data_IF_662526295313
#
_entry.id   IF_662526295313
#
_cell.length_a   1.000
_cell.length_b   1.000
_cell.length_c   1.000
_cell.angle_alpha   90.00
_cell.angle_beta   90.00
_cell.angle_gamma   90.00
#
_symmetry.space_group_name_H-M   'P 1'
#
loop_
_entity.id
_entity.type
_entity.pdbx_description
1 polymer ?
#
# COMPACT_ATOMS: atom_id res chain seq x y z
N UNK A 1 8.66 4.16 -26.54
CA UNK A 1 9.82 5.91 -25.35
C UNK A 1 9.32 5.76 -23.82
N UNK A 2 10.32 4.74 -23.14
CA UNK A 2 10.29 5.20 -21.55
C UNK A 2 10.24 6.32 -21.19
N UNK A 3 9.29 6.65 -20.43
CA UNK A 3 9.05 8.23 -19.69
C UNK A 3 9.65 7.84 -18.71
N UNK A 4 11.11 8.53 -18.46
CA UNK A 4 12.09 8.14 -17.21
C UNK A 4 11.10 9.11 -16.30
N UNK A 5 11.20 9.04 -14.95
CA UNK A 5 10.65 9.47 -13.71
C UNK A 5 11.33 10.69 -13.93
N UNK A 6 10.51 11.57 -13.39
CA UNK A 6 11.32 12.91 -12.96
C UNK A 6 11.24 12.95 -11.54
N UNK A 7 12.31 13.37 -10.14
CA UNK A 7 12.01 13.83 -8.98
C UNK A 7 11.89 14.96 -8.61
N UNK A 8 11.09 15.99 -7.92
CA UNK A 8 10.92 17.03 -7.73
C UNK A 8 10.81 17.41 -6.45
N UNK A 9 11.54 18.40 -5.53
CA UNK A 9 11.09 18.75 -4.50
C UNK A 9 9.97 19.61 -4.10
N UNK A 10 9.01 19.00 -3.07
CA UNK A 10 7.60 19.64 -3.09
C UNK A 10 7.30 21.25 -2.71
N UNK A 11 9.00 21.07 -1.87
CA UNK A 11 9.10 22.38 -1.24
C UNK A 11 9.81 23.61 -1.91
N UNK A 12 10.75 23.43 -2.88
CA UNK A 12 11.45 24.42 -3.76
C UNK A 12 11.22 24.15 -5.00
N UNK A 13 10.62 22.85 -5.86
CA UNK A 13 10.69 22.83 -7.12
C UNK A 13 12.08 22.18 -7.28
N UNK A 14 12.87 22.07 -6.64
CA UNK A 14 13.98 21.43 -7.50
C UNK A 14 14.24 20.13 -7.98
N UNK A 15 14.60 20.27 -9.00
CA UNK A 15 14.48 18.81 -10.05
C UNK A 15 16.24 18.46 -10.62
N UNK A 16 17.07 18.71 -9.87
CA UNK A 16 18.54 18.56 -9.74
C UNK A 16 18.33 16.83 -8.68
N UNK A 17 17.31 15.93 -8.82
CA UNK A 17 17.70 14.86 -7.89
C UNK A 17 17.41 13.73 -8.76
N UNK A 18 17.99 12.44 -8.66
CA UNK A 18 18.45 11.44 -9.14
C UNK A 18 17.51 10.16 -8.48
N UNK A 19 17.66 10.01 -7.65
CA UNK A 19 17.14 9.30 -6.53
C UNK A 19 15.94 9.86 -5.85
N UNK A 20 15.07 8.63 -5.25
CA UNK A 20 14.44 9.25 -4.12
C UNK A 20 14.98 9.33 -3.16
N UNK A 21 16.57 8.32 -2.27
CA UNK A 21 16.99 8.74 -1.61
C UNK A 21 17.67 9.97 -1.09
N UNK A 22 18.31 10.57 -2.95
CA UNK A 22 18.39 12.53 -3.05
C UNK A 22 17.21 13.41 -2.31
N UNK A 23 15.97 13.19 -2.94
CA UNK A 23 15.05 13.51 -2.57
C UNK A 23 15.23 13.74 -1.10
N UNK A 24 15.11 12.96 -0.31
CA UNK A 24 15.01 12.74 1.66
C UNK A 24 16.46 13.50 2.08
N UNK A 25 17.30 13.09 1.37
CA UNK A 25 18.27 14.47 1.77
C UNK A 25 18.23 15.49 1.83
N UNK A 26 17.79 15.57 0.51
CA UNK A 26 17.67 17.31 0.04
C UNK A 26 16.75 18.08 0.95
N UNK A 27 15.66 17.62 1.19
CA UNK A 27 14.44 18.11 2.10
C UNK A 27 14.84 18.06 3.44
N UNK A 28 15.57 17.21 3.63
CA UNK A 28 16.24 17.25 5.06
C UNK A 28 17.30 17.87 5.33
N UNK A 29 18.32 18.45 4.71
CA UNK A 29 19.18 19.89 4.58
C UNK A 29 18.71 21.06 4.37
N UNK A 30 18.24 20.83 2.95
CA UNK A 30 17.58 22.09 2.73
C UNK A 30 15.91 22.42 3.61
N UNK A 31 15.67 21.85 3.95
CA UNK A 31 14.14 22.18 4.49
C UNK A 31 13.67 21.93 6.19
N UNK A 32 15.01 21.32 6.85
CA UNK A 32 15.08 21.22 7.93
C UNK A 32 14.00 19.78 8.69
N UNK A 33 13.65 18.98 7.59
CA UNK A 33 12.32 18.51 7.82
C UNK A 33 13.29 16.86 8.02
N UNK A 34 12.80 16.32 8.85
CA UNK A 34 13.49 15.11 9.63
C UNK A 34 12.84 13.83 8.70
N UNK A 35 13.32 13.24 7.61
CA UNK A 35 13.07 12.11 6.54
C UNK A 35 14.66 11.14 7.09
N UNK A 36 13.98 10.24 7.69
CA UNK A 36 14.95 9.02 8.13
C UNK A 36 15.01 8.05 7.15
N UNK A 37 15.93 8.24 6.26
CA UNK A 37 16.07 6.92 5.57
C UNK A 37 16.81 5.92 6.30
N UNK A 38 16.08 4.75 6.29
CA UNK A 38 16.03 3.24 7.34
C UNK A 38 16.51 2.45 6.45
N UNK A 39 17.12 1.20 6.96
CA UNK A 39 17.64 -0.27 6.31
C UNK A 39 16.97 -1.12 6.88
N UNK A 40 16.37 -1.91 6.46
CA UNK A 40 16.00 -3.41 6.62
C UNK A 40 16.06 -4.62 5.74
N UNK A 41 16.11 -5.77 5.80
CA UNK A 41 16.75 -7.03 5.56
C UNK A 41 15.67 -8.22 6.01
N UNK A 42 15.41 -9.04 4.94
CA UNK A 42 14.49 -9.67 5.40
C UNK A 42 14.93 -11.29 4.61
N UNK A 43 14.70 -12.41 5.47
CA UNK A 43 15.22 -13.33 4.74
C UNK A 43 14.53 -14.25 3.63
N UNK A 44 12.95 -13.68 3.19
CA UNK A 44 12.65 -14.01 2.08
C UNK A 44 11.42 -13.23 1.52
N UNK A 45 11.37 -13.11 0.60
CA UNK A 45 10.32 -12.18 -0.45
C UNK A 45 8.94 -12.28 0.53
N UNK A 46 8.54 -13.39 0.97
CA UNK A 46 7.33 -13.30 1.87
C UNK A 46 7.28 -12.89 2.76
N UNK A 47 8.19 -12.76 3.90
CA UNK A 47 8.53 -11.84 4.84
C UNK A 47 8.58 -9.98 4.66
N UNK A 48 9.16 -9.88 3.24
CA UNK A 48 8.90 -8.95 2.76
C UNK A 48 7.70 -8.30 2.39
N UNK A 49 7.20 -8.79 1.96
CA UNK A 49 5.40 -8.65 1.51
C UNK A 49 4.44 -8.70 2.64
N UNK A 50 4.90 -8.85 3.90
CA UNK A 50 4.12 -9.19 4.95
C UNK A 50 4.46 -8.08 5.63
N UNK A 51 5.64 -7.54 5.73
CA UNK A 51 5.86 -6.21 6.33
C UNK A 51 4.98 -4.71 5.53
N UNK A 52 5.59 -5.02 4.32
CA UNK A 52 4.87 -4.24 3.14
C UNK A 52 3.23 -4.25 3.30
N UNK A 53 2.86 -5.24 3.67
CA UNK A 53 1.72 -4.83 3.72
C UNK A 53 1.40 -3.97 5.23
N UNK A 54 2.05 -4.38 6.03
CA UNK A 54 1.61 -3.65 7.25
C UNK A 54 2.02 -2.09 7.55
N UNK A 55 3.05 -1.91 6.88
CA UNK A 55 2.82 -0.31 6.31
C UNK A 55 2.10 0.08 5.75
N UNK A 56 1.97 -0.06 4.26
CA UNK A 56 0.25 -0.08 3.70
C UNK A 56 -0.94 0.31 4.49
N UNK A 57 -1.51 -0.65 5.41
CA UNK A 57 -2.32 -0.88 6.57
C UNK A 57 -2.51 0.18 6.99
N UNK A 58 -1.10 0.96 7.87
CA UNK A 58 -0.94 1.92 9.05
C UNK A 58 -1.40 3.49 8.40
N UNK A 59 -1.32 3.53 6.60
CA UNK A 59 -1.24 4.28 5.68
C UNK A 59 -2.71 4.85 5.26
N UNK A 60 -3.24 6.23 5.63
CA UNK A 60 -4.18 6.83 5.11
C UNK A 60 -4.22 7.11 3.00
N UNK A 61 -3.16 7.38 3.36
CA UNK A 61 -2.49 8.21 2.25
C UNK A 61 -1.98 7.10 0.90
N UNK A 62 -2.62 6.39 0.19
CA UNK A 62 -2.52 6.14 -1.05
C UNK A 62 -1.42 4.67 -0.79
N UNK A 63 -1.41 3.73 -1.75
CA UNK A 63 -0.58 2.60 -1.67
C UNK A 63 0.94 3.01 -2.53
N UNK A 64 1.53 1.82 -2.45
CA UNK A 64 3.03 2.07 -3.37
C UNK A 64 2.84 1.58 -4.52
N UNK A 65 3.17 2.12 -5.87
CA UNK A 65 3.59 1.58 -6.89
C UNK A 65 5.02 1.06 -7.17
N UNK A 66 5.07 0.34 -7.63
CA UNK A 66 6.33 -0.19 -8.44
C UNK A 66 6.41 0.76 -9.56
N UNK A 67 7.46 1.24 -9.47
CA UNK A 67 8.09 1.83 -10.96
C UNK A 67 8.31 1.08 -11.98
N UNK A 68 7.45 1.19 -12.60
CA UNK A 68 7.80 0.23 -13.92
C UNK A 68 9.06 0.45 -14.64
N UNK A 69 10.03 1.78 -14.23
CA UNK A 69 11.13 2.13 -14.64
C UNK A 69 12.09 1.83 -13.33
N UNK A 70 12.94 1.03 -13.13
CA UNK A 70 13.73 1.42 -11.82
C UNK A 70 14.88 0.76 -12.52
N UNK A 71 16.31 1.04 -12.41
CA UNK A 71 17.44 0.45 -13.16
C UNK A 71 17.33 -1.34 -13.41
N UNK A 72 17.32 -1.06 -14.33
CA UNK A 72 17.38 -2.74 -14.88
C UNK A 72 18.74 -3.86 -14.44
N UNK A 73 18.62 -4.11 -13.03
CA UNK A 73 19.30 -5.23 -13.12
C UNK A 73 18.17 -6.07 -12.51
N UNK A 74 18.21 -7.65 -12.62
CA UNK A 74 17.32 -8.34 -12.16
C UNK A 74 17.21 -8.56 -10.81
N UNK A 75 16.51 -7.85 -10.00
CA UNK A 75 15.55 -8.04 -8.56
C UNK A 75 15.93 -6.53 -8.48
N UNK A 76 16.12 -5.67 -8.48
CA UNK A 76 16.45 -3.98 -8.07
C UNK A 76 14.66 -3.31 -8.21
N UNK A 77 14.28 -2.75 -7.85
CA UNK A 77 13.13 -1.80 -7.94
C UNK A 77 12.49 -0.61 -6.98
N UNK A 78 12.11 0.20 -7.57
CA UNK A 78 11.49 1.48 -6.31
C UNK A 78 9.69 1.49 -6.25
N UNK A 79 9.58 1.33 -5.31
CA UNK A 79 7.83 1.37 -4.66
C UNK A 79 8.35 3.18 -4.58
N UNK A 80 7.26 3.51 -5.34
CA UNK A 80 6.88 4.70 -4.71
C UNK A 80 5.08 5.30 -4.46
N UNK A 81 4.95 6.20 -3.40
CA UNK A 81 4.37 6.94 -2.43
C UNK A 81 3.04 7.29 -4.02
N UNK A 82 2.02 6.63 -4.22
CA UNK A 82 1.14 7.07 -4.79
C UNK A 82 0.49 8.53 -3.99
N UNK A 83 0.36 9.27 -4.57
CA UNK A 83 -0.67 10.64 -4.25
C UNK A 83 -1.79 10.12 -4.85
N UNK A 84 -3.12 9.88 -4.44
CA UNK A 84 -4.25 9.91 -4.41
C UNK A 84 -4.87 11.15 -5.03
N UNK A 85 -4.95 11.52 -6.30
CA UNK A 85 -5.34 13.02 -6.44
C UNK A 85 -6.72 13.41 -6.15
N UNK A 86 -6.59 14.22 -5.17
CA UNK A 86 -7.62 14.65 -4.35
C UNK A 86 -8.60 15.18 -5.14
N UNK A 87 -9.91 14.78 -4.93
CA UNK A 87 -11.15 14.83 -6.35
C UNK A 87 -11.65 16.50 -5.94
N UNK A 88 -11.34 17.44 -5.32
CA UNK A 88 -11.73 18.49 -4.70
C UNK A 88 -11.44 19.62 -5.24
N UNK A 89 -10.05 19.31 -6.02
CA UNK A 89 -9.92 20.60 -7.36
C UNK A 89 -10.77 21.03 -8.16
N UNK A 90 -12.18 20.65 -8.03
CA UNK A 90 -13.33 20.91 -9.21
C UNK A 90 -13.58 22.68 -9.22
N UNK A 91 -13.00 23.69 -9.39
CA UNK A 91 -13.50 24.68 -9.93
C UNK A 91 -12.79 24.88 -10.58
N UNK A 92 -12.75 25.10 -11.98
CA UNK A 92 -11.99 25.81 -13.46
C UNK A 92 -10.61 25.56 -13.79
N UNK A 93 -10.71 25.21 -14.62
CA UNK A 93 -10.67 25.26 -16.27
C UNK A 93 -10.99 23.76 -16.93
N UNK A 94 -11.81 23.57 -18.17
CA UNK A 94 -11.69 22.57 -18.99
C UNK A 94 -10.01 23.17 -20.33
N UNK A 95 -9.32 22.10 -19.76
CA UNK A 95 -8.42 21.98 -21.20
C UNK A 95 -6.87 20.90 -20.26
N UNK A 96 -6.55 20.59 -19.54
CA UNK A 96 -5.67 19.71 -19.11
C UNK A 96 -6.40 18.15 -19.47
N UNK A 97 -5.21 17.92 -20.71
CA UNK A 97 -5.40 16.43 -21.14
C UNK A 97 -4.18 16.23 -19.69
N UNK A 98 -5.06 14.58 -19.06
CA UNK A 98 -4.43 14.45 -17.77
C UNK A 98 -2.88 13.20 -18.46
N UNK A 99 -2.38 14.03 -18.71
CA UNK A 99 -0.42 13.65 -18.72
C UNK A 99 -0.63 13.62 -17.50
N UNK A 100 -0.37 11.74 -16.85
CA UNK A 100 0.28 11.40 -15.76
C UNK A 100 1.53 12.02 -15.97
N UNK A 101 2.19 12.91 -15.22
CA UNK A 101 3.44 13.80 -15.23
C UNK A 101 4.17 12.62 -14.39
N UNK A 102 4.90 12.19 -14.69
CA UNK A 102 5.76 10.81 -14.19
C UNK A 102 6.66 11.46 -13.02
N UNK A 103 6.20 12.75 -12.88
CA UNK A 103 6.83 13.79 -11.39
C UNK A 103 6.52 13.13 -10.31
N UNK A 104 7.41 12.26 -9.43
CA UNK A 104 7.41 12.14 -8.28
C UNK A 104 8.24 13.12 -7.62
N UNK A 105 6.89 13.51 -6.73
CA UNK A 105 6.94 14.82 -5.38
C UNK A 105 6.44 14.36 -4.32
N UNK A 106 6.56 13.11 -4.02
CA UNK A 106 6.60 12.72 -2.41
C UNK A 106 8.05 11.94 -1.94
N UNK A 107 8.43 12.54 -1.03
CA UNK A 107 9.28 11.51 -0.39
C UNK A 107 9.30 10.43 0.35
N UNK A 108 8.32 9.58 0.51
CA UNK A 108 7.82 8.44 0.97
C UNK A 108 8.30 7.01 -0.21
N UNK A 109 9.11 6.62 0.43
CA UNK A 109 9.63 5.29 -0.69
C UNK A 109 10.06 3.71 0.11
N UNK A 110 9.89 2.89 -1.12
CA UNK A 110 10.78 2.03 -0.64
C UNK A 110 11.93 1.27 -1.66
N UNK A 111 12.93 1.01 -1.54
CA UNK A 111 13.56 0.95 -2.58
C UNK A 111 14.15 -0.69 -2.34
N UNK A 112 13.50 -1.78 -3.24
CA UNK A 112 13.87 -3.09 -2.91
C UNK A 112 15.20 -3.83 -3.99
N UNK A 113 16.05 -4.41 -3.24
CA UNK A 113 17.14 -5.23 -3.52
C UNK A 113 16.92 -6.93 -3.82
N UNK A 114 15.97 -7.54 -4.52
CA UNK A 114 16.17 -8.81 -4.14
C UNK A 114 18.13 -9.91 -5.03
N UNK A 115 18.41 -10.39 -3.70
CA UNK A 115 19.59 -10.95 -4.17
C UNK A 115 18.95 -12.81 -4.59
N UNK A 116 20.39 -13.13 -5.26
CA UNK A 116 19.44 -14.50 -6.01
C UNK A 116 19.71 -15.75 -4.76
N UNK A 117 20.42 -15.05 -3.54
CA UNK A 117 19.86 -16.49 -2.43
C UNK A 117 18.40 -16.26 -1.95
N UNK A 118 17.46 -15.61 -2.83
CA UNK A 118 15.95 -15.35 -2.29
C UNK A 118 16.09 -14.12 -0.64
N UNK A 119 16.95 -13.76 -0.63
CA UNK A 119 16.93 -12.24 0.71
C UNK A 119 16.73 -11.35 0.34
N UNK A 120 15.69 -10.34 0.68
CA UNK A 120 15.13 -8.67 0.34
C UNK A 120 15.99 -8.16 1.39
N UNK A 121 16.72 -7.24 0.20
CA UNK A 121 17.15 -6.02 1.32
C UNK A 121 16.34 -4.54 0.42
N UNK A 122 16.60 -3.86 1.32
CA UNK A 122 15.30 -2.82 1.36
C UNK A 122 16.06 -1.52 2.23
N UNK A 123 15.63 -0.40 1.81
CA UNK A 123 15.99 1.72 2.20
C UNK A 123 14.70 2.19 1.71
N UNK A 124 13.89 2.64 2.75
CA UNK A 124 12.85 2.79 2.98
C UNK A 124 12.86 4.43 3.39
N UNK A 125 12.06 5.37 3.08
CA UNK A 125 11.12 6.43 3.90
C UNK A 125 10.21 6.05 3.86
N UNK A 126 9.44 6.28 4.91
CA UNK A 126 7.85 6.04 5.34
C UNK A 126 7.47 7.95 5.51
N UNK A 127 8.11 8.59 5.68
CA UNK A 127 8.02 9.84 6.04
C UNK A 127 7.58 10.45 4.84
N UNK A 128 6.34 11.34 4.34
CA UNK A 128 5.51 11.89 3.66
C UNK A 128 5.96 13.67 3.58
N UNK A 129 6.60 13.92 2.68
CA UNK A 129 6.82 15.27 2.42
C UNK A 129 6.22 15.55 0.85
N UNK A 130 5.24 16.39 0.82
CA UNK A 130 4.91 17.24 -0.29
C UNK A 130 2.97 16.93 -0.28
N UNK A 131 2.85 16.09 0.36
CA UNK A 131 0.73 15.38 0.17
C UNK A 131 0.59 16.59 1.18
N UNK A 132 -0.72 17.45 1.05
CA UNK A 132 -0.89 18.38 1.86
C UNK A 132 -2.29 17.54 2.91
N UNK A 133 -1.93 17.98 3.74
CA UNK A 133 -2.79 17.13 5.53
C UNK A 133 -4.41 17.34 4.93
N UNK A 134 -4.64 18.17 4.40
CA UNK A 134 -6.17 19.01 4.38
C UNK A 134 -7.48 17.58 4.24
N UNK A 135 -7.04 16.48 3.36
CA UNK A 135 -7.85 15.42 3.71
C UNK A 135 -8.75 14.75 4.83
N UNK A 136 -7.53 15.41 5.82
CA UNK A 136 -8.01 14.58 7.09
C UNK A 136 -9.47 16.08 7.85
N UNK A 137 -9.82 17.00 7.18
CA UNK A 137 -10.45 18.17 8.11
C UNK A 137 -11.93 18.14 8.11
N UNK A 138 -12.23 17.47 6.35
CA UNK A 138 -13.39 17.56 5.80
C UNK A 138 -14.63 16.57 6.46
N UNK A 139 -14.57 15.63 6.53
CA UNK A 139 -15.47 14.59 7.75
C UNK A 139 -15.96 14.27 8.81
N UNK A 140 -15.44 15.58 9.77
CA UNK A 140 -16.55 15.94 10.70
C UNK A 140 -17.57 16.77 11.19
N UNK A 141 -17.04 17.89 9.90
CA UNK A 141 -18.12 19.37 10.11
C UNK A 141 -18.74 19.62 8.83
N UNK A 142 -19.31 18.36 8.39
CA UNK A 142 -20.73 19.14 7.24
C UNK A 142 -21.83 19.01 7.60
N UNK A 143 -21.82 18.71 9.12
CA UNK A 143 -23.66 18.79 9.77
C UNK A 143 -23.66 19.81 10.58
N UNK A 144 -22.73 21.28 10.53
CA UNK A 144 -23.57 22.55 11.16
C UNK A 144 -23.11 23.88 10.19
N UNK A 145 -24.93 24.42 10.77
CA UNK A 145 -24.06 25.86 10.01
C UNK A 145 -23.81 26.98 9.13
N UNK A 146 -24.88 26.40 8.41
CA UNK A 146 -25.26 28.44 7.86
C UNK A 146 -26.30 28.60 7.80
N UNK A 147 -26.82 28.96 9.06
CA UNK A 147 -27.63 29.72 9.65
C UNK A 147 -28.07 31.34 8.32
N UNK A 148 -29.12 31.47 7.62
CA UNK A 148 -29.16 32.03 6.12
C UNK A 148 -30.12 32.68 7.53
N UNK A 149 -29.63 34.06 7.70
CA UNK A 149 -30.55 34.91 8.49
C UNK A 149 -31.11 35.73 7.26
N UNK A 150 -32.78 35.62 7.57
CA UNK A 150 -34.46 36.26 7.32
C UNK A 150 -33.89 36.61 5.54
N UNK A 151 -35.09 36.08 5.11
CA UNK A 151 -36.17 37.09 4.55
C UNK A 151 -37.33 36.44 4.42
N UNK A 152 -38.65 37.30 5.45
CA UNK A 152 -39.77 36.53 5.69
C UNK A 152 -40.68 36.31 4.40
N UNK A 153 -41.46 35.80 4.50
CA UNK A 153 -42.86 35.27 3.92
C UNK A 153 -43.59 34.41 4.17
N UNK A 154 -44.81 34.23 4.94
CA UNK A 154 -45.79 33.25 4.63
C UNK A 154 -46.04 32.44 4.42
N UNK A 155 -46.71 31.33 4.71
CA UNK A 155 -48.41 31.26 5.48
C UNK A 155 -48.04 29.51 6.20
N UNK A 156 -49.34 29.63 6.85
CA UNK A 156 -49.47 28.26 7.75
C UNK A 156 -50.84 26.97 7.53
N UNK A 157 -50.52 26.15 7.87
CA UNK A 157 -51.59 24.64 8.14
C UNK A 157 -51.19 23.80 8.84
N UNK A 158 -51.28 23.81 10.23
CA UNK A 158 -52.55 22.82 10.43
C UNK A 158 -53.00 21.18 9.56
N UNK A 159 -52.41 20.61 10.41
CA UNK A 159 -52.81 19.31 11.55
C UNK A 159 -52.21 18.01 11.78
N UNK A 160 -51.24 17.80 12.90
CA UNK A 160 -52.44 17.05 14.33
C UNK A 160 -52.55 15.89 13.28
N UNK A 161 -52.73 14.13 14.92
CA UNK A 161 -52.29 13.39 14.60
C UNK A 161 -51.02 12.10 14.57
N UNK A 162 -50.30 12.60 16.03
CA UNK A 162 -50.38 11.05 17.10
C UNK A 162 -49.80 9.83 16.41
N UNK A 163 -49.03 9.04 16.67
CA UNK A 163 -48.86 7.64 17.13
C UNK A 163 -48.04 7.75 17.99
N UNK A 164 -47.91 6.95 18.93
CA UNK A 164 -46.90 6.39 20.33
C UNK A 164 -46.12 5.51 19.09
N UNK A 165 -45.10 4.76 19.57
CA UNK A 165 -44.18 3.86 19.78
C UNK A 165 -43.35 3.85 20.46
N UNK A 166 -43.48 3.50 21.74
CA UNK A 166 -42.44 2.79 23.09
C UNK A 166 -41.52 1.64 22.45
N UNK A 167 -40.42 1.93 22.50
CA UNK A 167 -39.87 0.69 22.06
C UNK A 167 -38.84 0.63 23.21
N UNK A 168 -38.42 -0.01 24.18
CA UNK A 168 -38.01 -0.90 25.77
C UNK A 168 -37.13 -1.88 24.81
N UNK A 169 -35.98 -1.68 24.67
CA UNK A 169 -35.05 -3.10 24.48
C UNK A 169 -33.91 -3.06 25.17
N UNK A 170 -33.90 -4.25 26.38
CA UNK A 170 -32.80 -5.01 26.63
C UNK A 170 -31.47 -4.71 27.70
N UNK A 171 -31.96 -4.39 28.84
CA UNK A 171 -30.72 -5.25 30.03
C UNK A 171 -31.39 -6.11 30.45
N UNK A 172 -30.47 -7.38 30.20
CA UNK A 172 -30.41 -8.23 30.82
C UNK A 172 -29.18 -9.71 30.34
N UNK A 173 -27.68 -9.19 31.18
CA UNK A 173 -27.03 -10.72 31.34
C UNK A 173 -26.64 -10.94 32.36
N UNK A 174 -26.69 -11.85 33.64
CA UNK A 174 -26.57 -12.06 34.60
C UNK A 174 -25.23 -13.09 34.48
N UNK A 175 -24.11 -12.91 35.22
CA UNK A 175 -22.89 -13.35 35.93
C UNK A 175 -23.51 -15.05 35.75
N UNK A 176 -22.23 -15.92 35.84
CA UNK A 176 -22.24 -17.11 36.34
C UNK A 176 -20.99 -18.83 35.48
N UNK A 177 -19.93 -18.66 36.76
CA UNK A 177 -19.37 -19.45 37.15
C UNK A 177 -17.92 -19.41 36.82
N UNK A 178 -17.38 -19.54 38.03
CA UNK A 178 -16.72 -20.47 38.81
C UNK A 178 -14.99 -21.08 38.63
N UNK A 179 -14.26 -20.38 39.60
CA UNK A 179 -12.79 -21.17 39.52
C UNK A 179 -13.03 -22.07 40.93
N UNK A 180 -12.42 -23.02 40.75
CA UNK A 180 -10.46 -22.70 40.97
C UNK A 180 -9.66 -24.02 41.22
N UNK A 181 -8.26 -23.45 40.84
CA UNK A 181 -6.98 -24.14 41.12
C UNK A 181 -6.23 -25.12 41.16
N UNK A 182 -5.02 -25.12 41.59
CA UNK A 182 -3.95 -24.74 41.60
C UNK A 182 -2.62 -25.78 40.98
N UNK A 183 -1.50 -25.32 40.43
CA UNK A 183 -0.28 -26.09 40.45
C UNK A 183 0.87 -25.19 40.26
N UNK A 184 1.78 -25.23 41.59
CA UNK A 184 3.25 -25.63 41.57
C UNK A 184 4.24 -24.68 40.77
N UNK A 185 4.67 -23.67 41.73
CA UNK A 185 6.37 -22.78 41.69
C UNK A 185 7.52 -23.65 40.54
N UNK A 186 8.06 -22.78 40.32
CA UNK A 186 9.77 -22.45 40.55
C UNK A 186 10.36 -21.16 40.01
N UNK A 187 11.37 -20.31 40.35
CA UNK A 187 11.46 -19.63 40.20
C UNK A 187 12.88 -19.13 39.64
N UNK A 188 13.05 -19.28 38.69
CA UNK A 188 14.68 -18.93 37.81
C UNK A 188 15.08 -17.28 37.57
N UNK A 189 16.06 -16.61 38.11
CA UNK A 189 16.52 -15.59 37.91
C UNK A 189 17.13 -15.56 36.69
N UNK A 190 17.27 -15.06 35.70
CA UNK A 190 18.39 -14.51 34.63
C UNK A 190 17.65 -13.51 33.92
N UNK A 191 18.48 -12.27 34.05
CA UNK A 191 18.95 -10.99 33.85
C UNK A 191 17.98 -10.42 32.66
N UNK A 192 17.71 -9.15 32.04
CA UNK A 192 17.27 -8.06 31.80
C UNK A 192 17.83 -8.51 30.28
N UNK A 193 16.80 -9.21 28.94
CA UNK A 193 16.77 -8.96 27.92
C UNK A 193 15.42 -8.24 27.71
N UNK A 194 15.20 -6.93 27.33
CA UNK A 194 14.08 -6.44 26.20
C UNK A 194 12.60 -7.44 25.33
N UNK A 195 12.65 -8.37 26.13
CA UNK A 195 11.30 -8.62 25.02
C UNK A 195 10.16 -7.70 24.87
N UNK A 196 10.23 -7.03 23.83
CA UNK A 196 8.98 -6.25 22.93
C UNK A 196 7.93 -7.28 23.16
N UNK A 197 7.02 -7.77 23.75
CA UNK A 197 5.77 -8.23 24.40
C UNK A 197 4.81 -8.40 22.89
N UNK A 198 5.26 -8.83 22.02
CA UNK A 198 4.44 -8.91 20.60
C UNK A 198 2.91 -8.98 20.98
N UNK A 199 2.09 -8.36 21.28
CA UNK A 199 1.04 -8.76 21.53
C UNK A 199 0.20 -9.75 20.47
N UNK A 200 0.21 -11.15 20.99
CA UNK A 200 -0.86 -12.20 20.44
C UNK A 200 -2.46 -11.52 19.59
N UNK A 201 -2.10 -10.87 18.21
CA UNK A 201 -2.89 -10.63 17.60
C UNK A 201 -3.28 -11.35 16.73
N UNK A 202 -4.47 -12.67 16.30
CA UNK A 202 -4.65 -13.22 15.68
C UNK A 202 -4.77 -12.64 14.21
N UNK A 203 -3.87 -12.97 13.35
CA UNK A 203 -3.13 -12.51 12.05
C UNK A 203 -4.59 -13.44 11.12
N UNK A 204 -5.48 -12.74 10.82
CA UNK A 204 -6.31 -13.35 9.57
C UNK A 204 -5.60 -14.24 8.75
N UNK A 205 -4.95 -15.10 8.86
CA UNK A 205 -4.36 -16.52 8.42
C UNK A 205 -4.93 -17.01 7.38
N UNK A 206 -6.33 -16.47 7.24
CA UNK A 206 -7.29 -16.72 6.01
C UNK A 206 -6.71 -15.68 4.51
N UNK A 207 -6.44 -14.21 4.96
CA UNK A 207 -6.53 -13.32 3.81
C UNK A 207 -4.94 -14.10 3.44
N UNK A 208 -3.89 -14.39 4.19
CA UNK A 208 -2.56 -14.85 3.66
C UNK A 208 -3.05 -16.32 3.13
N UNK A 209 -3.70 -17.16 3.07
CA UNK A 209 -3.88 -18.41 2.50
C UNK A 209 -4.49 -18.05 1.03
N UNK A 210 -5.20 -17.01 0.73
CA UNK A 210 -5.91 -16.68 -0.39
C UNK A 210 -4.74 -15.81 -1.21
N UNK A 211 -4.04 -15.29 -0.93
CA UNK A 211 -3.13 -14.43 -1.42
C UNK A 211 -2.10 -15.64 -1.86
N UNK A 212 -1.43 -16.66 -1.17
CA UNK A 212 -0.61 -17.75 -1.23
C UNK A 212 -1.09 -18.38 -3.00
N UNK A 213 -1.98 -18.71 -2.62
CA UNK A 213 -3.34 -19.52 -3.46
C UNK A 213 -3.06 -18.66 -4.76
N UNK A 214 -3.24 -17.43 -4.65
CA UNK A 214 -3.90 -16.76 -5.90
C UNK A 214 -2.29 -16.68 -6.59
N UNK A 215 -1.65 -16.61 -6.27
CA UNK A 215 0.34 -16.44 -6.67
C UNK A 215 0.52 -17.50 -6.96
N UNK A 216 0.46 -19.03 -6.32
CA UNK A 216 0.71 -20.32 -6.92
C UNK A 216 -0.40 -20.88 -8.12
N UNK A 217 -1.59 -20.39 -8.34
CA UNK A 217 -2.22 -20.69 -9.34
C UNK A 217 -2.01 -19.92 -10.74
N UNK A 218 -1.72 -18.06 -10.68
CA UNK A 218 -1.01 -17.70 -11.19
C UNK A 218 0.58 -17.99 -11.90
N UNK A 219 0.85 -18.28 -11.02
CA UNK A 219 2.30 -19.16 -11.63
C UNK A 219 2.09 -20.51 -12.39
N UNK A 220 1.17 -21.15 -12.22
CA UNK A 220 0.78 -22.33 -12.39
C UNK A 220 0.86 -22.10 -13.83
N UNK A 221 -0.35 -21.26 -14.17
CA UNK A 221 -0.74 -20.57 -15.61
C UNK A 221 0.37 -20.32 -16.51
N UNK A 222 1.46 -19.50 -15.78
CA UNK A 222 2.82 -18.85 -16.84
C UNK A 222 3.39 -19.95 -16.78
N UNK A 223 3.24 -21.45 -15.98
CA UNK A 223 4.35 -22.68 -16.14
C UNK A 223 3.37 -23.60 -17.68
N UNK A 224 1.88 -23.33 -17.42
CA UNK A 224 1.54 -23.62 -18.27
C UNK A 224 1.67 -23.39 -19.77
N UNK A 225 1.49 -22.49 -19.56
CA UNK A 225 1.53 -21.07 -21.01
C UNK A 225 2.99 -21.59 -21.48
N UNK A 226 4.07 -21.41 -20.40
CA UNK A 226 5.60 -21.89 -21.32
C UNK A 226 5.73 -23.40 -21.49
N UNK A 227 5.34 -24.28 -21.23
CA UNK A 227 5.54 -25.59 -21.51
C UNK A 227 4.43 -26.01 -22.87
N UNK A 228 3.28 -25.19 -23.14
CA UNK A 228 2.79 -24.77 -24.43
C UNK A 228 3.99 -24.79 -26.09
N UNK A 229 4.51 -23.44 -25.00
CA UNK A 229 5.25 -22.92 -26.22
C UNK A 229 6.49 -23.69 -26.33
N UNK A 230 6.78 -24.05 -25.73
CA UNK A 230 8.24 -25.40 -25.75
C UNK A 230 7.58 -26.45 -26.56
N UNK A 231 6.40 -26.94 -26.05
CA UNK A 231 5.77 -28.13 -26.82
C UNK A 231 5.48 -27.57 -28.74
N UNK A 232 5.10 -26.55 -29.06
CA UNK A 232 4.80 -26.08 -30.13
C UNK A 232 6.46 -26.02 -30.71
N UNK A 233 7.26 -25.79 -30.57
CA UNK A 233 8.76 -24.96 -30.72
C UNK A 233 9.08 -26.74 -31.08
N UNK A 234 9.17 -27.56 -30.07
CA UNK A 234 9.33 -29.05 -30.74
C UNK A 234 9.23 -29.88 -31.54
N UNK A 235 7.79 -29.44 -32.36
CA UNK A 235 6.75 -29.86 -33.36
C UNK A 235 7.46 -29.23 -34.40
N UNK A 236 7.94 -28.19 -34.71
CA UNK A 236 7.96 -27.21 -35.68
C UNK A 236 9.46 -27.44 -35.83
N UNK A 237 10.89 -27.80 -34.70
CA UNK A 237 11.91 -28.23 -35.47
C UNK A 237 11.86 -29.57 -35.67
N UNK A 238 11.25 -30.98 -35.24
CA UNK A 238 10.64 -31.92 -36.25
C UNK A 238 10.11 -31.67 -37.57
N UNK A 239 9.50 -30.67 -37.40
CA UNK A 239 9.11 -30.85 -39.14
C UNK A 239 10.25 -29.85 -39.94
N UNK A 240 10.89 -29.06 -39.51
CA UNK A 240 12.35 -28.59 -40.31
C UNK A 240 12.79 -29.36 -40.54
N UNK A 241 13.37 -30.58 -39.56
CA UNK A 241 13.81 -32.38 -39.73
C UNK A 241 13.75 -33.01 -40.68
N UNK A 242 12.96 -33.26 -41.13
CA UNK A 242 11.62 -33.56 -42.32
C UNK A 242 11.53 -33.62 -43.74
N UNK A 243 12.09 -32.37 -43.53
CA UNK A 243 12.16 -30.86 -44.80
C UNK A 243 13.35 -31.00 -45.36
N UNK A 244 14.57 -30.98 -44.55
CA UNK A 244 15.72 -31.44 -44.68
C UNK A 244 16.66 -32.74 -45.25
N UNK A 245 15.81 -33.85 -44.54
CA UNK A 245 16.06 -35.20 -44.92
C UNK A 245 15.14 -35.10 -46.93
N UNK A 246 14.61 -34.53 -47.03
CA UNK A 246 13.49 -34.77 -48.45
C UNK A 246 14.27 -34.25 -49.46
N UNK A 247 15.64 -33.23 -49.23
CA UNK A 247 16.23 -32.65 -50.55
C UNK A 247 17.42 -33.27 -50.30
N UNK A 248 18.04 -34.48 -49.83
CA UNK A 248 19.05 -35.30 -50.27
C UNK A 248 18.42 -36.50 -50.90
N UNK A 249 18.14 -36.33 -52.17
CA UNK A 249 18.14 -36.77 -53.10
C UNK A 249 18.47 -36.70 -54.59
#
# INVERSE_FOLDING_TARGET
MCSSIQLCCPMCGSTELETPEELCEHVARAHDHDLAVRSGRFDSYVHFQIWLSSIEETRSDGGYIGSDEGPSYEGEYYLLCRRKPSIGAKRRRLSEEFVESNTVTCSAFVHVVETLDGCVSVQYCLEHCGHCEDDRSEEIQSTRSRKRVNLKRSSPCISDDHCDDDCHCETSSKSGSLSPSPSIYSPIREDDVNHNVIEDGTYDLSSLNTFITERLDTTADRLRALTKVLAELAVDIKKCDDRQCTLVI
#
